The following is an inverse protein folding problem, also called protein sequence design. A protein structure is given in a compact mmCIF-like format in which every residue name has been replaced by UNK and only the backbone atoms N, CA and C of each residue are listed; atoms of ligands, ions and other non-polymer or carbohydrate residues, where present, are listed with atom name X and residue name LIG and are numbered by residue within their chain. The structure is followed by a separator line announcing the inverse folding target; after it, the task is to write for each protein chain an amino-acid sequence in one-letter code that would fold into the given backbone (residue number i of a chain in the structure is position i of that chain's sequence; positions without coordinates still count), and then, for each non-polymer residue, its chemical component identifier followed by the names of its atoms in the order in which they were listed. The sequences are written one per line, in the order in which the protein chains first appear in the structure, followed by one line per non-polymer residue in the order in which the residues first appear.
data_IF_395303061144
#
_entry.id   IF_395303061144
#
_cell.length_a   1.000
_cell.length_b   1.000
_cell.length_c   1.000
_cell.angle_alpha   90.00
_cell.angle_beta   90.00
_cell.angle_gamma   90.00
#
_symmetry.space_group_name_H-M   'P 1'
#
loop_
_entity.id
_entity.type
_entity.pdbx_description
1 polymer ?
#
# COMPACT_ATOMS: atom_id res chain seq x y z
N UNK A 1 0.75 22.11 0.65
CA UNK A 1 1.28 20.83 0.48
C UNK A 1 -0.07 19.70 1.50
N UNK A 2 0.05 19.91 2.73
CA UNK A 2 -0.54 18.80 3.39
C UNK A 2 -2.13 19.19 3.65
N UNK A 3 -3.37 19.32 3.00
CA UNK A 3 -4.17 18.95 2.75
C UNK A 3 -5.41 19.10 1.51
N UNK A 4 -5.92 18.31 1.07
CA UNK A 4 -5.88 18.04 -0.79
C UNK A 4 -6.81 19.33 -1.03
N UNK A 5 -7.78 20.19 -0.29
CA UNK A 5 -8.83 21.25 -0.63
C UNK A 5 -7.49 22.56 -1.21
N UNK A 6 -6.32 22.72 -0.55
CA UNK A 6 -5.73 23.69 -0.73
C UNK A 6 -4.14 23.58 -1.12
N UNK A 7 -3.95 21.90 -1.40
CA UNK A 7 -2.76 21.80 -2.21
C UNK A 7 -2.40 22.79 -3.34
N UNK A 8 -3.32 22.14 -4.19
CA UNK A 8 -2.91 23.27 -5.86
C UNK A 8 -2.90 24.45 -5.62
N UNK A 9 -3.42 25.39 -4.89
CA UNK A 9 -2.58 26.47 -4.32
C UNK A 9 -1.47 26.93 -4.01
N UNK A 10 -0.81 25.70 -4.24
CA UNK A 10 1.38 25.75 -4.33
C UNK A 10 1.61 25.35 -5.30
N UNK A 11 2.05 26.00 -6.52
CA UNK A 11 3.06 25.46 -7.60
C UNK A 11 3.94 24.57 -7.49
N UNK A 12 4.20 23.98 -6.66
CA UNK A 12 5.16 22.71 -6.12
C UNK A 12 4.11 21.55 -5.82
N UNK A 13 2.90 21.71 -5.79
CA UNK A 13 2.23 20.91 -5.57
C UNK A 13 1.54 20.18 -7.48
N UNK A 14 2.28 20.84 -8.40
CA UNK A 14 2.03 20.33 -9.87
C UNK A 14 3.20 19.63 -10.54
N UNK A 15 4.67 19.95 -9.35
CA UNK A 15 5.72 19.30 -9.98
C UNK A 15 5.55 18.05 -9.21
N UNK A 16 5.14 17.79 -8.06
CA UNK A 16 5.07 16.62 -6.98
C UNK A 16 4.03 15.69 -7.76
N UNK A 17 3.01 16.19 -8.69
CA UNK A 17 2.13 15.24 -8.95
C UNK A 17 2.63 14.75 -10.69
N UNK A 18 3.36 15.73 -11.41
CA UNK A 18 3.94 15.14 -12.20
C UNK A 18 5.07 14.40 -12.32
N UNK A 19 5.69 13.92 -11.03
CA UNK A 19 6.77 13.13 -10.46
C UNK A 19 5.81 11.23 -9.97
N UNK A 20 4.63 12.26 -9.72
CA UNK A 20 3.33 10.49 -8.98
C UNK A 20 3.26 10.21 -10.89
N UNK A 21 3.00 10.52 -11.57
CA UNK A 21 2.42 10.61 -12.82
C UNK A 21 3.29 10.00 -14.00
N UNK A 22 5.15 10.43 -13.19
CA UNK A 22 6.30 9.71 -13.61
C UNK A 22 6.33 8.27 -13.03
N UNK A 23 5.74 7.93 -12.01
CA UNK A 23 5.73 6.57 -11.34
C UNK A 23 5.05 5.89 -12.11
N UNK A 24 3.69 6.49 -12.60
CA UNK A 24 2.86 5.06 -13.54
C UNK A 24 3.84 4.95 -14.62
N UNK A 25 4.45 5.82 -15.50
CA UNK A 25 5.23 5.91 -16.44
C UNK A 25 6.27 4.54 -15.99
N UNK A 26 7.00 5.14 -15.05
CA UNK A 26 8.06 4.01 -14.40
C UNK A 26 7.74 2.35 -14.67
N UNK A 27 6.69 2.15 -13.89
CA UNK A 27 5.90 1.25 -13.07
C UNK A 27 5.42 0.15 -14.46
N UNK A 28 4.99 1.17 -15.28
CA UNK A 28 4.70 0.79 -17.05
C UNK A 28 6.21 0.06 -18.07
N UNK A 29 6.75 1.30 -17.92
CA UNK A 29 7.83 1.06 -19.23
C UNK A 29 8.85 0.29 -18.42
N UNK A 30 9.48 -0.03 -17.33
CA UNK A 30 9.97 -0.27 -16.42
C UNK A 30 10.37 -1.73 -15.71
N UNK A 31 8.99 -1.84 -15.68
CA UNK A 31 8.58 -2.93 -14.37
C UNK A 31 7.97 -3.91 -14.50
N UNK A 32 7.23 -3.82 -16.04
CA UNK A 32 6.38 -5.09 -16.46
C UNK A 32 4.47 -4.67 -15.79
N UNK A 33 4.38 -3.25 -15.41
CA UNK A 33 3.27 -3.20 -14.69
C UNK A 33 2.21 -3.22 -16.04
N UNK A 34 0.78 -3.67 -15.92
CA UNK A 34 -0.23 -3.93 -16.78
C UNK A 34 -1.37 -2.01 -16.63
N UNK A 35 -1.94 -1.71 -17.59
CA UNK A 35 -2.68 -0.52 -17.29
C UNK A 35 -4.29 -1.59 -17.02
N UNK A 36 -5.00 -0.88 -16.19
CA UNK A 36 -6.26 -1.86 -15.75
C UNK A 36 -7.30 -1.88 -16.88
N UNK A 37 -7.22 -3.30 -17.91
CA UNK A 37 -8.73 -3.29 -18.72
C UNK A 37 -10.06 -3.08 -18.29
N UNK A 38 -10.12 -2.79 -17.26
CA UNK A 38 -11.75 -2.90 -16.88
C UNK A 38 -12.70 -1.85 -17.46
N UNK A 39 -13.68 -2.13 -18.34
CA UNK A 39 -14.31 -0.69 -18.98
C UNK A 39 -14.99 -0.31 -18.07
N UNK A 40 -15.34 -0.38 -16.67
CA UNK A 40 -16.00 0.54 -16.20
C UNK A 40 -15.13 1.67 -15.71
N UNK A 41 -13.49 1.43 -15.45
CA UNK A 41 -12.81 2.34 -15.07
C UNK A 41 -12.21 2.64 -16.47
N UNK A 42 -12.20 2.00 -17.64
CA UNK A 42 -11.74 2.78 -18.96
C UNK A 42 -12.76 4.49 -19.10
N UNK A 43 -13.91 3.48 -19.23
CA UNK A 43 -14.86 5.03 -19.33
C UNK A 43 -15.72 5.85 -18.97
N UNK A 44 -14.79 5.80 -17.46
CA UNK A 44 -14.96 6.58 -16.74
C UNK A 44 -14.44 7.72 -17.28
N UNK A 45 -15.28 9.19 -16.72
CA UNK A 45 -14.78 10.38 -17.37
C UNK A 45 -15.24 11.75 -16.30
N UNK A 46 -14.20 12.92 -16.70
CA UNK A 46 -13.92 14.04 -16.36
C UNK A 46 -14.21 14.97 -17.00
N UNK A 47 -14.48 16.18 -16.28
CA UNK A 47 -14.29 17.70 -17.02
C UNK A 47 -13.36 18.39 -16.65
N UNK A 48 -12.64 19.30 -17.63
CA UNK A 48 -11.23 20.06 -17.68
C UNK A 48 -12.21 20.98 -18.57
N UNK A 49 -11.41 22.36 -18.16
CA UNK A 49 -11.80 23.52 -19.03
C UNK A 49 -10.20 23.52 -19.80
N UNK A 50 -10.08 23.58 -21.16
CA UNK A 50 -8.55 23.49 -21.95
C UNK A 50 -8.15 25.19 -21.77
N UNK A 51 -7.17 25.58 -22.76
CA UNK A 51 -6.45 26.59 -22.37
C UNK A 51 -7.14 27.55 -23.43
N UNK A 52 -8.59 26.96 -24.16
CA UNK A 52 -8.99 28.04 -24.89
C UNK A 52 -10.86 28.37 -23.60
N UNK A 53 -10.55 28.07 -22.22
CA UNK A 53 -11.57 28.32 -21.86
C UNK A 53 -13.10 27.17 -22.16
N UNK A 54 -12.71 26.35 -22.59
CA UNK A 54 -13.68 25.17 -23.45
C UNK A 54 -13.58 24.13 -22.39
N UNK A 55 -14.94 23.81 -21.95
CA UNK A 55 -15.39 22.64 -21.35
C UNK A 55 -14.98 21.51 -22.31
N UNK A 56 -14.23 20.38 -21.62
CA UNK A 56 -13.72 19.74 -21.90
C UNK A 56 -13.93 18.01 -21.40
N UNK A 57 -14.56 17.07 -22.05
CA UNK A 57 -14.77 15.40 -21.20
C UNK A 57 -13.55 14.75 -21.96
N UNK A 58 -12.77 14.10 -20.98
CA UNK A 58 -11.74 13.57 -21.28
C UNK A 58 -12.16 11.89 -20.80
N UNK A 59 -11.33 10.58 -21.45
CA UNK A 59 -11.79 9.64 -20.79
C UNK A 59 -10.85 8.76 -19.94
N UNK A 60 -10.55 7.59 -19.13
CA UNK A 60 -9.04 7.54 -19.07
C UNK A 60 -8.38 6.59 -19.71
N UNK A 61 -9.74 5.79 -20.81
CA UNK A 61 -8.89 5.51 -22.18
C UNK A 61 -7.48 6.35 -22.62
N UNK A 62 -7.90 7.12 -23.20
CA UNK A 62 -7.58 8.05 -23.87
C UNK A 62 -6.66 8.94 -23.14
N UNK A 63 -5.58 8.51 -21.89
CA UNK A 63 -4.89 9.40 -20.93
C UNK A 63 -4.07 7.96 -20.93
N UNK A 64 -4.02 6.96 -21.42
CA UNK A 64 -2.98 6.13 -21.15
C UNK A 64 -1.87 5.39 -22.01
N UNK A 65 -1.88 6.70 -23.16
CA UNK A 65 -0.45 6.79 -23.64
C UNK A 65 -0.19 8.37 -23.33
N UNK A 66 1.31 8.42 -22.64
CA UNK A 66 1.90 10.05 -22.77
C UNK A 66 1.95 10.24 -23.98
N UNK A 67 2.05 9.98 -24.80
CA UNK A 67 2.83 10.01 -26.45
C UNK A 67 1.92 10.40 -27.21
N UNK A 68 0.64 9.76 -26.85
CA UNK A 68 -0.75 10.80 -27.71
C UNK A 68 -1.40 11.99 -27.28
N UNK A 69 -1.15 12.18 -25.79
CA UNK A 69 -1.28 13.52 -25.32
C UNK A 69 0.30 14.24 -25.33
N UNK A 70 0.71 14.13 -26.37
CA UNK A 70 1.64 15.05 -26.68
C UNK A 70 2.83 15.60 -25.23
N UNK A 71 3.38 14.27 -24.75
CA UNK A 71 4.10 14.80 -23.54
C UNK A 71 5.02 13.56 -23.40
N UNK A 72 6.39 13.18 -22.55
CA UNK A 72 6.89 12.43 -22.09
C UNK A 72 7.78 12.83 -20.90
N UNK A 73 8.84 11.70 -20.32
CA UNK A 73 9.79 12.28 -18.89
C UNK A 73 11.33 12.20 -19.96
N UNK A 74 11.62 12.92 -19.04
CA UNK A 74 13.38 12.76 -19.66
C UNK A 74 13.84 11.39 -18.90
N UNK A 75 14.56 10.67 -19.95
CA UNK A 75 15.43 9.29 -19.26
C UNK A 75 16.55 9.95 -18.05
N UNK A 76 16.18 9.71 -16.94
CA UNK A 76 16.90 9.74 -16.08
C UNK A 76 17.42 8.25 -14.90
N UNK A 77 18.21 8.41 -14.34
CA UNK A 77 18.99 7.79 -13.70
C UNK A 77 17.33 7.32 -12.25
N UNK A 78 17.73 6.10 -12.13
CA UNK A 78 16.43 5.25 -11.31
C UNK A 78 17.35 4.92 -9.84
N UNK A 79 17.74 5.64 -9.13
CA UNK A 79 18.15 4.90 -7.86
C UNK A 79 18.27 4.20 -7.06
N UNK A 80 16.70 4.20 -6.66
CA UNK A 80 16.00 3.55 -5.98
C UNK A 80 15.84 1.51 -6.22
N UNK A 81 16.80 1.60 -7.62
CA UNK A 81 16.35 0.18 -8.10
C UNK A 81 17.95 -0.60 -7.63
N UNK A 82 18.31 0.26 -7.33
CA UNK A 82 19.92 -0.77 -6.90
C UNK A 82 19.96 -1.15 -6.06
N UNK A 83 20.35 -2.79 -5.82
CA UNK A 83 20.30 -3.36 -4.85
C UNK A 83 20.69 -2.78 -3.32
N UNK A 84 21.74 -1.98 -3.50
CA UNK A 84 21.84 -1.28 -2.28
C UNK A 84 20.78 -0.52 -1.15
N UNK A 85 19.74 -0.25 -2.22
CA UNK A 85 18.46 0.43 -1.73
C UNK A 85 17.86 -0.77 -1.30
N UNK A 86 17.85 -1.78 -1.72
CA UNK A 86 17.06 -3.29 -0.87
C UNK A 86 16.91 -3.24 0.27
N UNK A 87 15.39 -3.14 0.72
CA UNK A 87 15.53 -4.16 2.41
C UNK A 87 16.26 -5.05 2.79
N UNK A 88 16.87 -5.01 3.59
CA UNK A 88 17.58 -6.23 4.38
C UNK A 88 16.97 -6.56 5.28
N UNK A 89 17.19 -7.97 5.85
CA UNK A 89 16.28 -8.41 6.98
C UNK A 89 17.41 -8.48 7.73
N UNK A 90 17.12 -8.23 9.21
CA UNK A 90 17.75 -7.56 10.37
C UNK A 90 17.43 -9.00 11.25
N UNK A 91 17.06 -9.62 11.12
CA UNK A 91 16.37 -10.92 12.09
C UNK A 91 16.83 -10.93 13.29
N UNK A 92 15.17 -10.14 13.92
CA UNK A 92 14.75 -9.87 15.67
C UNK A 92 15.93 -10.58 16.52
N UNK A 93 16.70 -10.79 17.46
CA UNK A 93 16.81 -11.55 18.47
C UNK A 93 15.46 -12.21 19.54
N UNK A 94 14.83 -11.91 19.42
CA UNK A 94 13.34 -11.74 20.49
C UNK A 94 12.41 -11.66 18.91
N UNK A 95 11.60 -12.69 18.84
CA UNK A 95 10.24 -12.86 18.36
C UNK A 95 9.69 -12.48 18.73
N UNK A 96 8.09 -11.77 18.36
CA UNK A 96 7.54 -11.36 18.86
C UNK A 96 6.13 -11.85 18.95
N UNK A 97 6.00 -12.54 20.73
CA UNK A 97 4.45 -13.34 20.87
C UNK A 97 3.51 -12.61 20.26
N UNK A 98 2.53 -12.91 19.46
CA UNK A 98 1.25 -12.54 19.31
C UNK A 98 0.20 -12.19 20.50
N UNK A 99 -0.02 -11.47 20.28
CA UNK A 99 -1.25 -10.57 21.20
C UNK A 99 -2.56 -11.58 21.09
N UNK A 100 -2.83 -11.55 20.00
CA UNK A 100 -4.10 -12.22 19.39
C UNK A 100 -3.86 -13.41 18.52
N UNK A 101 -4.08 -14.80 18.73
CA UNK A 101 -4.02 -15.70 17.88
C UNK A 101 -4.85 -15.93 16.79
N UNK A 102 -4.71 -16.81 15.55
CA UNK A 102 -5.61 -16.62 15.00
C UNK A 102 -7.04 -17.38 14.82
N UNK A 103 -7.19 -17.92 16.50
CA UNK A 103 -8.34 -18.48 16.57
C UNK A 103 -9.26 -17.59 17.37
N UNK A 104 -8.73 -16.40 17.07
CA UNK A 104 -9.14 -15.45 18.37
C UNK A 104 -9.53 -14.28 17.31
N UNK A 105 -8.79 -14.05 16.36
CA UNK A 105 -9.12 -12.63 15.15
C UNK A 105 -10.70 -12.64 14.77
N UNK A 106 -11.67 -13.38 14.94
CA UNK A 106 -13.07 -13.13 14.27
C UNK A 106 -14.11 -13.04 15.83
N UNK A 107 -13.09 -13.12 16.80
CA UNK A 107 -14.00 -12.89 18.41
C UNK A 107 -13.59 -11.36 18.92
N UNK A 108 -11.83 -10.77 18.65
CA UNK A 108 -11.15 -9.74 19.33
C UNK A 108 -11.63 -8.53 18.23
N UNK A 109 -11.65 -9.10 16.75
CA UNK A 109 -11.74 -8.21 15.79
C UNK A 109 -13.30 -7.88 15.43
N UNK A 110 -14.40 -6.33 15.24
CA UNK A 110 -13.20 -5.32 15.04
C UNK A 110 -12.62 -4.83 16.05
N UNK A 111 -11.36 -4.27 16.53
CA UNK A 111 -10.68 -3.57 17.40
C UNK A 111 -9.67 -2.08 16.98
N UNK A 112 -10.17 -1.56 18.52
CA UNK A 112 -9.27 0.03 18.35
C UNK A 112 -7.77 -0.27 18.20
N UNK A 113 -7.42 0.86 17.22
CA UNK A 113 -5.45 0.60 17.22
C UNK A 113 -5.61 1.75 18.29
N UNK A 114 -5.30 1.97 19.48
CA UNK A 114 -5.03 2.85 20.35
C UNK A 114 -3.54 2.54 20.50
N UNK A 115 -2.79 1.59 20.57
CA UNK A 115 -1.24 0.58 20.85
C UNK A 115 -0.86 0.11 20.26
N UNK A 116 0.50 -0.15 20.33
CA UNK A 116 1.22 -1.91 19.61
C UNK A 116 -0.02 -2.92 19.55
N UNK A 117 -0.64 -3.21 18.42
CA UNK A 117 -0.88 -4.62 19.09
C UNK A 117 0.17 -5.96 17.77
N UNK A 118 0.17 -7.16 18.00
CA UNK A 118 0.84 -8.10 17.38
C UNK A 118 -0.35 -9.21 17.08
N UNK A 119 -0.50 -9.69 16.02
CA UNK A 119 -1.64 -10.28 15.54
C UNK A 119 -1.03 -11.69 14.55
N UNK A 120 -1.50 -12.93 15.10
CA UNK A 120 -0.79 -13.81 14.30
C UNK A 120 -1.72 -14.21 13.04
N UNK A 121 -1.87 -14.51 11.86
CA UNK A 121 -2.32 -14.46 10.60
C UNK A 121 -2.15 -15.77 10.21
N UNK A 122 -2.76 -16.60 9.92
CA UNK A 122 -2.71 -18.16 9.58
C UNK A 122 -2.54 -17.84 7.43
N UNK A 123 -1.10 -18.38 6.92
CA UNK A 123 -1.01 -18.64 5.60
C UNK A 123 -1.81 -19.83 5.18
N UNK A 124 -2.87 -19.88 4.41
CA UNK A 124 -3.64 -20.81 3.64
C UNK A 124 -2.38 -21.78 2.76
N UNK A 125 -2.68 -22.82 2.36
CA UNK A 125 -1.91 -24.27 2.66
C UNK A 125 -1.42 -23.49 0.77
N UNK A 126 -2.69 -22.85 -0.16
CA UNK A 126 -2.89 -23.37 -1.44
C UNK A 126 -1.86 -21.61 -1.93
N UNK A 127 -1.31 -21.02 -0.49
CA UNK A 127 -0.76 -19.60 -0.81
C UNK A 127 0.97 -20.31 -0.55
N UNK A 128 1.15 -21.01 0.56
CA UNK A 128 2.16 -21.60 1.03
C UNK A 128 3.43 -22.67 -0.41
N UNK A 129 2.25 -23.46 -0.86
CA UNK A 129 3.14 -24.74 -1.56
C UNK A 129 2.57 -24.16 -3.24
N UNK A 130 3.40 -23.07 -3.45
CA UNK A 130 3.18 -22.25 -4.85
C UNK A 130 4.58 -22.53 -5.83
N UNK A 131 5.04 -22.82 -7.13
CA UNK A 131 5.84 -22.75 -8.16
C UNK A 131 5.68 -21.02 -8.14
N UNK A 132 7.47 -21.17 -8.85
CA UNK A 132 8.09 -19.75 -8.90
C UNK A 132 7.26 -19.11 -10.21
N UNK A 133 6.58 -19.89 -11.18
CA UNK A 133 5.50 -19.60 -12.21
C UNK A 133 4.28 -19.08 -11.91
N UNK A 134 4.13 -19.41 -10.37
CA UNK A 134 2.62 -19.10 -10.02
C UNK A 134 2.77 -17.67 -9.31
N UNK A 135 3.55 -17.83 -8.20
CA UNK A 135 4.48 -16.67 -8.11
C UNK A 135 4.30 -15.84 -8.41
N UNK A 136 4.62 -15.81 -9.93
CA UNK A 136 5.27 -14.56 -11.01
C UNK A 136 3.45 -14.16 -11.36
N UNK A 137 2.45 -14.79 -11.39
CA UNK A 137 1.14 -14.26 -11.88
C UNK A 137 0.44 -13.90 -10.70
N UNK A 138 0.92 -14.78 -9.43
CA UNK A 138 -0.62 -13.73 -8.11
C UNK A 138 0.89 -13.56 -6.85
N UNK A 139 0.32 -12.17 -6.86
CA UNK A 139 1.39 -12.11 -5.62
C UNK A 139 0.55 -12.57 -4.15
N UNK A 140 0.81 -12.97 -2.94
CA UNK A 140 0.50 -13.33 -1.95
C UNK A 140 1.00 -11.63 -1.14
N UNK A 141 -0.67 -11.24 -0.65
CA UNK A 141 -0.84 -9.93 -0.20
C UNK A 141 -1.56 -10.50 1.26
N UNK A 142 -0.90 -8.98 2.12
CA UNK A 142 -1.72 -9.43 3.53
C UNK A 142 -2.65 -7.90 2.93
N UNK A 143 -3.82 -8.67 3.67
CA UNK A 143 -5.49 -7.20 3.48
C UNK A 143 -5.23 -7.37 5.28
N UNK A 144 -5.11 -6.02 5.42
CA UNK A 144 -5.69 -5.45 6.55
C UNK A 144 -7.47 -4.84 6.13
N UNK A 145 -8.38 -5.75 6.75
CA UNK A 145 -9.55 -5.00 6.32
C UNK A 145 -10.69 -4.36 7.21
N UNK A 146 -11.62 -3.37 6.79
CA UNK A 146 -12.66 -2.66 7.92
C UNK A 146 -11.49 -1.91 8.45
N UNK A 147 -10.82 -1.16 7.83
CA UNK A 147 -10.09 -0.16 8.52
C UNK A 147 -11.27 1.08 8.63
N UNK A 148 -11.50 1.71 9.83
CA UNK A 148 -11.70 2.93 9.82
C UNK A 148 -11.26 4.21 10.54
N UNK A 149 -11.42 5.19 10.02
CA UNK A 149 -10.81 6.74 10.92
C UNK A 149 -11.75 7.84 10.63
N UNK A 150 -11.72 9.00 11.16
CA UNK A 150 -12.08 9.81 10.72
C UNK A 150 -11.20 10.93 9.34
N UNK A 151 -12.15 11.33 8.41
CA UNK A 151 -11.65 12.12 7.61
C UNK A 151 -10.85 13.25 7.39
N UNK A 152 -11.30 14.03 8.98
CA UNK A 152 -10.82 15.27 9.06
C UNK A 152 -9.27 14.89 9.94
N UNK A 153 -8.96 14.26 10.24
CA UNK A 153 -7.08 13.67 11.02
C UNK A 153 -6.12 13.00 9.87
N UNK A 154 -5.11 13.40 10.20
CA UNK A 154 -4.23 12.54 10.01
C UNK A 154 -3.84 10.95 10.31
N UNK A 155 -4.04 10.22 9.49
CA UNK A 155 -3.84 9.09 9.88
C UNK A 155 -2.29 7.93 9.45
N UNK A 156 -1.62 7.83 10.20
CA UNK A 156 -0.40 6.69 9.94
C UNK A 156 -0.16 5.65 11.08
N UNK A 157 -0.22 4.34 10.75
CA UNK A 157 0.35 3.79 11.44
C UNK A 157 1.03 2.29 10.23
N UNK A 158 2.35 2.30 10.80
CA UNK A 158 3.20 1.08 10.29
C UNK A 158 2.80 -0.28 10.50
N UNK A 159 3.05 -1.43 9.47
CA UNK A 159 2.83 -2.37 9.50
C UNK A 159 4.40 -3.21 9.42
N UNK A 160 4.39 -4.10 10.05
CA UNK A 160 5.78 -4.99 10.71
C UNK A 160 5.33 -6.79 9.92
N UNK A 161 6.00 -7.39 9.80
CA UNK A 161 5.93 -8.80 9.88
C UNK A 161 7.16 -9.10 10.31
N UNK A 162 6.89 -10.63 11.38
CA UNK A 162 7.85 -11.60 12.16
C UNK A 162 9.39 -10.59 12.89
N UNK A 163 8.81 -9.00 13.16
CA UNK A 163 9.85 -8.16 13.98
C UNK A 163 9.55 -8.08 15.28
N UNK A 164 10.23 -7.50 16.19
CA UNK A 164 10.51 -7.11 17.29
C UNK A 164 9.06 -5.83 17.53
N UNK A 165 8.42 -6.36 18.40
CA UNK A 165 7.45 -5.10 18.81
C UNK A 165 7.88 -4.33 19.69
N UNK A 166 8.66 -4.59 20.61
CA UNK A 166 9.24 -3.30 21.63
C UNK A 166 10.24 -3.01 20.99
N UNK A 167 10.88 -3.22 19.84
CA UNK A 167 12.01 -2.50 18.81
C UNK A 167 11.77 -2.75 17.47
N UNK A 168 10.67 -2.30 16.96
CA UNK A 168 10.26 -1.98 15.68
C UNK A 168 11.56 -1.38 14.34
N UNK A 169 11.74 -1.97 13.41
CA UNK A 169 12.28 -1.48 12.91
C UNK A 169 12.53 -0.64 11.87
N UNK A 170 13.04 0.14 11.35
CA UNK A 170 13.02 1.23 10.22
C UNK A 170 12.78 0.94 8.77
N UNK A 171 12.55 1.77 7.96
CA UNK A 171 11.69 1.51 6.47
C UNK A 171 12.48 0.62 5.59
N UNK A 172 14.25 0.83 6.11
CA UNK A 172 15.31 -0.11 5.25
C UNK A 172 15.20 -1.42 5.74
N UNK A 173 14.46 -1.86 6.91
CA UNK A 173 14.38 -3.51 6.50
C UNK A 173 13.47 -4.57 6.16
N UNK A 174 13.82 -5.55 5.70
CA UNK A 174 12.36 -6.79 4.99
C UNK A 174 11.55 -6.71 6.19
N UNK A 175 11.52 -6.37 7.32
CA UNK A 175 10.19 -7.14 8.32
C UNK A 175 9.42 -5.86 8.19
N UNK A 176 9.34 -4.33 7.79
CA UNK A 176 8.92 -3.25 7.02
C UNK A 176 8.46 -4.02 6.25
N UNK A 177 6.80 -3.94 6.35
CA UNK A 177 5.67 -4.23 5.16
C UNK A 177 4.87 -2.65 3.97
N UNK A 178 5.28 -1.77 5.08
CA UNK A 178 4.44 -0.57 4.44
C UNK A 178 3.50 0.01 5.55
N UNK A 179 3.39 1.46 5.39
CA UNK A 179 2.27 1.70 6.51
C UNK A 179 0.89 2.42 5.59
N UNK A 180 0.14 2.59 6.52
CA UNK A 180 -1.00 3.24 6.05
C UNK A 180 -1.06 4.57 6.29
N UNK A 181 -1.06 5.78 5.07
CA UNK A 181 -1.25 7.33 5.70
C UNK A 181 -2.44 7.79 4.93
N UNK A 182 -3.16 8.72 5.22
CA UNK A 182 -3.69 9.19 5.40
C UNK A 182 -3.57 11.02 5.39
N UNK A 183 -4.12 11.78 4.49
CA UNK A 183 -4.05 13.21 4.23
C UNK A 183 -5.19 13.57 4.92
N UNK A 184 -5.33 14.32 5.43
CA UNK A 184 -6.70 14.74 6.21
C UNK A 184 -8.06 15.65 4.61
N UNK A 185 -9.11 15.09 5.02
CA UNK A 185 -9.47 15.88 4.19
C UNK A 185 -10.63 16.88 4.89
N UNK A 186 -11.44 17.95 4.39
CA UNK A 186 -11.81 18.79 4.65
C UNK A 186 -13.56 18.66 5.44
N UNK A 187 -13.86 17.20 4.97
CA UNK A 187 -15.13 16.91 5.08
C UNK A 187 -14.67 15.89 6.27
N UNK A 188 -16.34 15.85 7.03
CA UNK A 188 -16.37 15.56 8.36
C UNK A 188 -17.27 13.92 8.02
N UNK A 189 -16.79 13.00 7.62
CA UNK A 189 -17.25 11.70 7.37
C UNK A 189 -16.09 10.53 8.19
N UNK A 190 -16.79 9.44 8.42
CA UNK A 190 -15.78 8.23 8.63
C UNK A 190 -15.35 7.72 7.73
N UNK A 191 -14.08 7.63 6.96
CA UNK A 191 -13.73 6.27 5.66
C UNK A 191 -13.65 5.47 5.78
N UNK A 192 -13.81 4.40 5.28
CA UNK A 192 -13.54 2.88 5.33
C UNK A 192 -12.82 2.29 4.38
N UNK A 193 -11.42 2.15 4.75
CA UNK A 193 -10.77 1.55 3.46
C UNK A 193 -10.19 0.35 4.22
N UNK A 194 -9.41 -0.52 3.04
CA UNK A 194 -8.31 -1.99 2.92
C UNK A 194 -6.96 -1.48 2.81
N UNK A 195 -6.14 -1.66 3.55
CA UNK A 195 -4.59 -1.86 2.76
C UNK A 195 -4.52 -3.38 2.69
N UNK A 196 -3.86 -3.36 1.08
CA UNK A 196 -3.22 -4.62 0.72
C UNK A 196 -1.94 -4.24 0.44
N UNK A 197 -1.21 -5.32 0.90
CA UNK A 197 0.19 -5.34 1.19
C UNK A 197 1.20 -6.67 0.43
N UNK A 198 1.96 -6.52 -0.71
CA UNK A 198 2.64 -7.28 -1.07
C UNK A 198 3.62 -8.29 -0.18
N UNK A 199 3.78 -9.31 0.23
CA UNK A 199 4.47 -9.92 0.97
C UNK A 199 5.18 -11.05 0.25
N UNK A 200 5.12 -11.37 -0.88
CA UNK A 200 5.66 -12.87 -1.26
C UNK A 200 7.56 -12.53 -1.10
N UNK A 201 7.72 -11.57 -1.61
CA UNK A 201 9.51 -11.43 -1.28
C UNK A 201 9.94 -11.20 0.25
N UNK A 202 9.01 -10.30 0.73
CA UNK A 202 9.25 -9.86 2.45
C UNK A 202 9.36 -11.23 3.40
N UNK A 203 8.55 -12.52 2.54
CA UNK A 203 8.55 -13.93 3.32
C UNK A 203 9.83 -14.67 2.83
N UNK A 204 10.60 -14.32 1.50
CA UNK A 204 11.67 -14.95 1.08
C UNK A 204 12.87 -14.35 1.76
N UNK A 205 13.08 -12.88 1.87
CA UNK A 205 13.98 -12.28 2.39
C UNK A 205 14.18 -12.61 4.04
N UNK A 206 12.89 -13.07 4.66
CA UNK A 206 13.13 -13.48 6.31
C UNK A 206 12.90 -15.06 6.54
N UNK A 207 13.19 -15.35 5.21
CA UNK A 207 13.01 -17.46 5.47
C UNK A 207 12.04 -17.69 6.07
N UNK A 208 10.40 -17.10 5.78
CA UNK A 208 9.40 -17.70 6.47
C UNK A 208 7.96 -18.05 5.20
N UNK A 209 8.52 -18.21 4.26
CA UNK A 209 8.29 -18.49 2.67
C UNK A 209 7.01 -19.94 3.49
N UNK A 210 7.58 -21.19 4.15
CA UNK A 210 6.69 -22.12 4.56
C UNK A 210 6.52 -21.99 5.68
N UNK A 211 6.11 -21.17 6.03
CA UNK A 211 5.86 -20.86 7.80
C UNK A 211 3.89 -20.60 7.78
N UNK A 212 3.21 -21.50 8.58
CA UNK A 212 2.00 -21.84 8.49
C UNK A 212 1.41 -20.51 9.15
N UNK A 213 1.55 -19.68 9.66
CA UNK A 213 1.61 -18.40 9.67
C UNK A 213 2.31 -17.58 9.89
N UNK A 214 2.17 -16.37 10.66
CA UNK A 214 3.19 -15.02 10.37
C UNK A 214 2.71 -14.18 11.40
N UNK A 215 3.23 -13.83 12.22
CA UNK A 215 2.62 -12.25 13.14
C UNK A 215 2.97 -10.98 12.38
N UNK A 216 1.75 -10.50 12.34
CA UNK A 216 1.86 -8.93 11.80
C UNK A 216 1.26 -8.04 13.31
N UNK A 217 2.53 -7.04 13.17
CA UNK A 217 2.40 -5.86 14.01
C UNK A 217 1.88 -4.69 13.83
N UNK A 218 1.17 -4.15 14.53
CA UNK A 218 0.72 -2.78 13.52
C UNK A 218 0.71 -1.57 14.76
N UNK A 219 1.96 -0.46 14.19
CA UNK A 219 2.31 0.50 15.26
C UNK A 219 1.51 1.80 14.82
N UNK A 220 1.08 2.34 15.35
CA UNK A 220 0.79 3.47 15.57
C UNK A 220 1.45 4.52 15.83
N UNK A 221 1.44 5.53 14.78
CA UNK A 221 2.82 6.61 14.73
C UNK A 221 2.04 7.73 14.90
N UNK A 222 1.10 8.31 13.99
CA UNK A 222 0.25 9.42 14.30
C UNK A 222 -1.30 9.22 14.20
N UNK A 223 -2.26 9.49 15.53
CA UNK A 223 -3.06 9.28 15.29
C UNK A 223 -4.18 9.62 16.63
N UNK A 224 -4.55 11.27 15.72
CA UNK A 224 -5.48 11.86 16.56
C UNK A 224 -6.84 11.17 16.72
N UNK A 225 -7.21 10.56 15.87
CA UNK A 225 -8.33 10.01 15.51
C UNK A 225 -8.72 8.41 15.97
N UNK A 226 -9.74 8.22 16.34
CA UNK A 226 -9.71 6.78 16.90
C UNK A 226 -9.56 5.85 15.53
N UNK A 227 -8.74 4.67 15.17
CA UNK A 227 -8.47 3.84 14.48
C UNK A 227 -9.07 2.94 14.58
N UNK A 228 -9.83 2.04 13.95
CA UNK A 228 -10.58 0.67 13.92
C UNK A 228 -10.17 -0.52 13.10
N UNK A 229 -9.62 -1.45 13.13
CA UNK A 229 -9.36 -2.04 12.37
C UNK A 229 -10.34 -3.31 12.34
N UNK A 230 -10.95 -3.96 10.96
CA UNK A 230 -12.26 -4.94 11.53
C UNK A 230 -11.05 -6.50 11.06
N UNK A 231 -10.24 -6.85 10.40
CA UNK A 231 -9.61 -7.88 10.43
C UNK A 231 -8.31 -7.82 9.69
N UNK A 232 -7.83 -9.14 9.55
CA UNK A 232 -6.81 -9.45 8.91
C UNK A 232 -6.98 -10.98 7.87
N UNK A 233 -6.44 -10.84 7.15
CA UNK A 233 -6.18 -12.38 6.09
C UNK A 233 -4.97 -12.04 4.49
N UNK A 234 -4.90 -13.19 4.79
CA UNK A 234 -3.85 -13.43 3.83
C UNK A 234 -4.63 -13.94 2.67
N UNK A 235 -3.65 -13.62 1.07
CA UNK A 235 -4.81 -14.19 0.20
C UNK A 235 -3.56 -13.90 -1.53
N UNK A 236 -4.51 -14.58 -2.24
CA UNK A 236 -3.86 -14.16 -3.72
C UNK A 236 -4.16 -13.29 -4.54
N UNK A 237 -3.56 -12.36 -4.80
CA UNK A 237 -4.03 -11.28 -6.25
C UNK A 237 -3.26 -11.57 -7.10
N UNK A 238 -3.82 -11.20 -8.44
CA UNK A 238 -3.42 -11.29 -9.29
C UNK A 238 -2.42 -10.57 -10.02
N UNK A 239 -0.95 -10.57 -10.61
CA UNK A 239 -0.14 -9.48 -10.77
C UNK A 239 -0.78 -8.80 -12.02
N UNK A 240 -1.12 -7.96 -11.75
CA UNK A 240 -1.66 -6.55 -12.98
C UNK A 240 -0.57 -6.07 -13.18
#
# INVERSE_FOLDING_TARGET
MGVFYSAGRDPIFFAHHANVDRMWYLWKNNFGGQDIEDTDWLDSSFLFYDEKQRLVRVTVRDSLDTTLLGYDYECADIPWIDPAYKPTPRFPPNKTEPQVSFAELSTKFPATLDSTISVEVARPEEVRNRSEVEKAKQEEVLVIRGIEFPSNVPVKFDVYVNDDADSPSGPDKSEFAGSIVHVRHRHDHIIKTNLTLGITRLLEDLGAAKDGSVVVTLVPRNGEGKITIGGFSIELSPCV
#
